data_IF_117034857004
#
_entry.id   IF_117034857004
#
_cell.length_a   1.000
_cell.length_b   1.000
_cell.length_c   1.000
_cell.angle_alpha   90.00
_cell.angle_beta   90.00
_cell.angle_gamma   90.00
#
_symmetry.space_group_name_H-M   'P 1'
#
loop_
_entity.id
_entity.type
_entity.pdbx_description
1 polymer ?
#
# COMPACT_ATOMS: atom_id res chain seq x y z
N UNK A 1 23.78 -10.09 -3.74
CA UNK A 1 24.40 -9.58 -2.88
C UNK A 1 24.31 -11.14 -1.62
N UNK A 2 25.46 -11.64 -0.92
CA UNK A 2 25.32 -12.30 -0.19
C UNK A 2 24.89 -11.48 1.13
N UNK A 3 23.41 -12.84 1.56
CA UNK A 3 23.00 -12.12 2.87
C UNK A 3 23.31 -11.64 4.07
N UNK A 4 23.12 -10.64 4.67
CA UNK A 4 23.70 -10.05 6.07
C UNK A 4 23.15 -11.21 6.67
N UNK A 5 23.93 -12.13 7.14
CA UNK A 5 23.65 -12.40 8.81
C UNK A 5 22.95 -11.34 9.67
N UNK A 6 22.01 -10.81 9.98
CA UNK A 6 21.86 -10.06 11.14
C UNK A 6 22.44 -10.58 12.36
N UNK A 7 22.73 -10.01 13.17
CA UNK A 7 23.58 -10.60 14.31
C UNK A 7 22.75 -11.91 15.50
N UNK A 8 21.98 -12.09 15.05
CA UNK A 8 20.85 -12.44 16.26
C UNK A 8 20.58 -14.07 15.96
N UNK A 9 21.32 -14.34 14.57
CA UNK A 9 21.01 -16.48 14.06
C UNK A 9 21.73 -17.06 15.05
N UNK A 10 22.44 -16.84 16.29
CA UNK A 10 22.90 -17.47 17.56
C UNK A 10 22.14 -17.71 18.75
N UNK A 11 21.89 -18.66 19.40
CA UNK A 11 20.97 -18.74 20.30
C UNK A 11 21.32 -17.78 21.98
N UNK A 12 22.58 -17.05 21.65
CA UNK A 12 23.44 -16.31 22.63
C UNK A 12 22.49 -15.16 22.74
N UNK A 13 21.37 -14.77 22.55
CA UNK A 13 20.99 -13.31 21.76
C UNK A 13 20.98 -12.33 23.66
N UNK A 14 21.88 -11.42 23.12
CA UNK A 14 22.00 -10.22 23.94
C UNK A 14 21.22 -9.15 23.24
N UNK A 15 19.91 -8.95 23.94
CA UNK A 15 19.24 -7.66 23.42
C UNK A 15 20.34 -6.43 23.10
N UNK A 16 20.39 -5.68 21.79
CA UNK A 16 20.85 -4.40 21.50
C UNK A 16 20.47 -3.75 22.49
N UNK A 17 21.36 -2.68 22.91
CA UNK A 17 20.94 -1.23 23.25
C UNK A 17 20.27 -0.70 22.03
N UNK A 18 19.48 0.67 22.95
CA UNK A 18 18.98 1.30 22.29
C UNK A 18 19.53 1.98 20.87
N UNK A 19 21.30 2.35 21.49
CA UNK A 19 21.77 2.99 20.39
C UNK A 19 22.53 2.09 19.68
N UNK A 20 22.97 0.73 19.59
CA UNK A 20 23.02 0.25 19.10
C UNK A 20 21.63 -0.49 17.78
N UNK A 21 20.68 -0.49 18.29
CA UNK A 21 19.75 -0.98 17.63
C UNK A 21 19.12 0.54 16.50
N UNK A 22 19.38 1.81 16.82
CA UNK A 22 19.46 2.63 16.03
C UNK A 22 20.80 2.66 14.96
N UNK A 23 21.54 2.12 14.93
CA UNK A 23 22.78 2.62 14.67
C UNK A 23 22.25 1.24 13.82
N UNK A 24 21.81 0.29 13.81
CA UNK A 24 21.50 -0.75 12.91
C UNK A 24 20.32 -0.14 11.86
N UNK A 25 19.33 0.30 12.52
CA UNK A 25 18.13 0.75 11.66
C UNK A 25 19.03 2.02 10.75
N UNK A 26 19.40 2.34 10.80
CA UNK A 26 20.37 3.78 10.17
C UNK A 26 20.56 2.78 8.87
N UNK A 27 21.98 1.85 9.20
CA UNK A 27 22.58 1.15 8.23
C UNK A 27 21.81 0.09 7.46
N UNK A 28 20.36 -0.56 7.68
CA UNK A 28 19.77 -1.03 6.64
C UNK A 28 18.93 -0.17 6.40
N UNK A 29 18.53 0.65 6.79
CA UNK A 29 17.80 1.87 5.39
C UNK A 29 18.97 2.45 4.60
N UNK A 30 20.49 2.79 4.58
CA UNK A 30 21.40 3.38 3.90
C UNK A 30 21.31 2.38 2.97
N UNK A 31 20.88 1.20 3.01
CA UNK A 31 21.55 -0.33 2.53
C UNK A 31 19.93 -0.52 1.48
N UNK A 32 18.55 -0.30 1.52
CA UNK A 32 17.93 -0.85 1.09
C UNK A 32 17.20 0.72 0.79
N UNK A 33 16.91 1.31 1.29
CA UNK A 33 16.35 2.89 0.76
C UNK A 33 17.18 3.33 -0.62
N UNK A 34 17.48 3.11 -1.78
CA UNK A 34 17.76 3.14 -2.78
C UNK A 34 17.29 2.74 -4.21
N UNK A 35 17.75 3.68 -5.22
CA UNK A 35 16.93 3.18 -6.58
C UNK A 35 17.25 1.62 -6.98
N UNK A 36 17.97 1.17 -6.62
CA UNK A 36 18.62 -0.52 -7.41
C UNK A 36 17.53 -0.96 -6.59
N UNK A 37 16.19 -0.82 -5.45
CA UNK A 37 15.17 -1.21 -5.17
C UNK A 37 14.07 -1.69 -5.96
N UNK A 38 13.93 0.05 -6.81
CA UNK A 38 12.82 -0.03 -7.53
C UNK A 38 12.74 -0.56 -8.78
N UNK A 39 13.25 -1.54 -8.78
CA UNK A 39 13.06 -2.35 -10.13
C UNK A 39 12.47 -3.35 -10.20
N UNK A 40 12.49 -4.47 -8.73
CA UNK A 40 11.82 -5.29 -8.42
C UNK A 40 10.62 -5.25 -7.42
N UNK A 41 10.43 -3.66 -6.91
CA UNK A 41 9.32 -3.56 -5.93
C UNK A 41 7.98 -3.08 -7.21
N UNK A 42 6.72 -3.39 -6.33
CA UNK A 42 5.39 -2.47 -7.25
C UNK A 42 5.81 -0.93 -7.33
N UNK A 43 6.50 -0.66 -6.77
CA UNK A 43 6.81 0.86 -7.12
C UNK A 43 7.32 1.11 -8.53
N UNK A 44 8.13 0.77 -9.06
CA UNK A 44 8.79 0.21 -10.47
C UNK A 44 7.11 1.04 -11.19
N UNK A 45 5.91 0.42 -10.74
CA UNK A 45 4.81 0.78 -11.81
C UNK A 45 4.70 2.04 -11.92
N UNK A 46 4.62 3.09 -11.21
CA UNK A 46 4.34 4.85 -10.95
C UNK A 46 6.04 5.25 -11.69
N UNK A 47 6.78 4.72 -11.29
CA UNK A 47 8.19 4.92 -11.81
C UNK A 47 7.78 5.53 -12.96
N UNK A 48 7.00 4.76 -13.65
CA UNK A 48 7.02 5.25 -15.47
C UNK A 48 6.42 5.89 -15.83
N UNK A 49 6.17 6.89 -14.88
CA UNK A 49 5.05 8.53 -15.09
C UNK A 49 5.97 9.48 -14.78
N UNK A 50 5.47 10.76 -14.94
CA UNK A 50 6.23 12.02 -14.85
C UNK A 50 5.08 12.85 -14.23
N UNK A 51 4.22 12.38 -14.58
CA UNK A 51 2.59 13.51 -14.39
C UNK A 51 1.86 13.42 -13.23
N UNK A 52 1.26 13.96 -12.55
CA UNK A 52 1.38 13.50 -10.96
C UNK A 52 -0.02 12.58 -10.58
N UNK A 53 -0.98 12.83 -11.58
CA UNK A 53 -2.22 12.03 -11.20
C UNK A 53 -1.92 10.98 -12.06
N UNK A 54 -1.29 10.26 -13.19
CA UNK A 54 -0.58 9.14 -13.48
C UNK A 54 0.04 8.58 -12.74
N UNK A 55 1.02 9.25 -11.86
CA UNK A 55 1.64 8.55 -10.56
C UNK A 55 1.28 8.38 -9.48
N UNK A 56 -0.49 8.85 -9.17
CA UNK A 56 -1.25 8.42 -7.94
C UNK A 56 -2.12 7.62 -8.47
N UNK A 57 -2.53 7.17 -9.23
CA UNK A 57 -3.29 6.06 -10.12
C UNK A 57 -2.93 4.94 -10.17
N UNK A 58 -1.07 4.89 -11.03
CA UNK A 58 -0.98 3.56 -11.30
C UNK A 58 -0.06 3.26 -9.45
N UNK A 59 0.15 4.10 -8.77
CA UNK A 59 0.86 3.65 -7.55
C UNK A 59 -0.49 3.03 -6.86
N UNK A 60 -1.64 4.19 -6.68
CA UNK A 60 -3.24 3.09 -5.72
C UNK A 60 -3.02 1.70 -6.35
N UNK A 61 -3.07 1.28 -7.89
CA UNK A 61 -3.03 0.26 -8.37
C UNK A 61 -1.95 -0.51 -8.46
N UNK A 62 -0.76 -0.12 -8.29
CA UNK A 62 0.39 -1.25 -7.93
C UNK A 62 -0.09 -1.78 -6.65
N UNK A 63 -0.16 -0.51 -5.63
CA UNK A 63 -0.17 -1.46 -4.03
C UNK A 63 -1.55 -2.18 -3.72
N UNK A 64 -2.84 -1.37 -4.35
CA UNK A 64 -3.64 -2.66 -4.13
C UNK A 64 -3.73 -4.01 -4.96
N UNK A 65 -2.69 -4.06 -5.73
CA UNK A 65 -1.77 -5.54 -6.14
C UNK A 65 -1.10 -6.42 -5.75
N UNK A 66 -0.07 -5.25 -4.26
CA UNK A 66 0.59 -5.66 -3.80
C UNK A 66 0.79 -6.86 -2.62
N UNK A 67 0.31 -8.20 -3.32
CA UNK A 67 0.33 -9.09 -2.32
C UNK A 67 0.65 -10.35 -3.00
N UNK A 68 1.55 -11.46 -2.43
CA UNK A 68 1.81 -11.98 -3.03
C UNK A 68 3.52 -12.20 -3.47
N UNK A 69 3.67 -13.28 -4.75
CA UNK A 69 5.30 -13.20 -4.77
C UNK A 69 5.88 -11.61 -5.82
N UNK A 70 6.39 -11.04 -5.63
CA UNK A 70 6.94 -10.24 -6.48
C UNK A 70 7.07 -10.33 -8.14
N UNK A 71 7.38 -11.19 -8.04
CA UNK A 71 7.41 -12.03 -9.64
C UNK A 71 6.60 -12.08 -10.55
N UNK A 72 5.06 -11.76 -10.01
CA UNK A 72 4.14 -11.82 -10.32
C UNK A 72 3.22 -10.33 -9.98
N UNK A 73 3.74 -9.75 -9.26
CA UNK A 73 3.07 -8.73 -8.45
C UNK A 73 3.13 -7.09 -10.20
N UNK A 74 4.76 -7.32 -10.35
CA UNK A 74 5.18 -6.12 -11.04
C UNK A 74 5.10 -6.91 -12.13
N UNK A 75 5.12 -7.84 -12.58
CA UNK A 75 4.73 -8.23 -14.87
C UNK A 75 2.97 -7.74 -14.32
N UNK A 76 2.16 -7.94 -13.30
CA UNK A 76 0.49 -7.68 -13.66
C UNK A 76 0.14 -5.99 -13.43
N UNK A 77 1.14 -5.49 -12.29
CA UNK A 77 1.17 -3.87 -12.52
C UNK A 77 1.52 -3.58 -14.01
N UNK A 78 2.52 -3.63 -14.64
CA UNK A 78 2.69 -3.29 -15.77
C UNK A 78 1.66 -3.63 -16.96
N UNK A 79 1.30 -5.31 -16.80
CA UNK A 79 -0.33 -5.39 -17.88
C UNK A 79 -1.74 -4.62 -17.47
N UNK A 80 -1.76 -4.21 -16.33
CA UNK A 80 -2.75 -3.37 -15.84
C UNK A 80 -2.57 -1.53 -16.45
N UNK A 81 -1.66 -1.57 -16.47
CA UNK A 81 -1.07 0.13 -16.85
C UNK A 81 -1.11 -0.31 -18.37
N UNK A 82 -0.39 -1.40 -18.99
CA UNK A 82 -0.76 -1.70 -20.66
C UNK A 82 -2.28 -1.69 -21.04
N UNK A 83 -3.34 -2.22 -20.15
CA UNK A 83 -4.92 -1.95 -20.45
C UNK A 83 -5.09 -0.57 -20.09
N UNK A 84 -4.95 0.26 -19.70
CA UNK A 84 -4.88 1.33 -19.37
C UNK A 84 -4.00 2.36 -20.43
N UNK A 85 -3.76 1.68 -21.23
CA UNK A 85 -3.12 2.75 -22.75
C UNK A 85 -1.92 3.41 -22.29
N UNK A 86 -1.19 2.95 -20.99
CA UNK A 86 -0.22 3.86 -20.23
C UNK A 86 -0.71 5.17 -20.09
N UNK A 87 -1.65 5.45 -19.72
CA UNK A 87 -2.63 6.91 -20.03
C UNK A 87 -3.47 6.68 -18.32
N UNK A 88 -3.04 5.91 -17.37
CA UNK A 88 -3.87 5.79 -16.25
C UNK A 88 -4.73 6.60 -15.88
N UNK A 89 -4.45 8.16 -15.68
CA UNK A 89 -4.94 9.14 -15.33
C UNK A 89 -6.31 9.74 -16.66
N UNK A 90 -5.63 9.20 -17.95
CA UNK A 90 -6.79 9.80 -18.69
C UNK A 90 -7.83 8.80 -18.84
N UNK A 91 -7.61 7.58 -19.02
CA UNK A 91 -8.07 6.18 -18.45
C UNK A 91 -9.62 6.52 -17.84
N UNK A 92 -8.79 6.56 -16.55
CA UNK A 92 -9.97 7.21 -15.23
C UNK A 92 -11.09 8.16 -15.47
N UNK A 93 -10.30 9.21 -16.27
CA UNK A 93 -11.36 10.21 -16.01
C UNK A 93 -11.97 10.39 -17.15
N UNK A 94 -11.81 10.25 -18.67
CA UNK A 94 -11.96 10.24 -19.75
C UNK A 94 -12.72 8.81 -20.65
N UNK A 95 -12.22 7.74 -20.11
CA UNK A 95 -12.95 6.35 -20.46
C UNK A 95 -14.17 6.11 -20.61
N UNK A 96 -14.62 5.73 -20.94
CA UNK A 96 -16.62 5.20 -21.15
C UNK A 96 -16.87 4.05 -20.77
N UNK A 97 -17.78 3.84 -19.90
CA UNK A 97 -17.85 2.32 -19.52
C UNK A 97 -17.61 1.29 -20.26
N UNK A 98 -18.03 1.38 -21.92
CA UNK A 98 -17.57 0.47 -22.88
C UNK A 98 -15.90 0.23 -22.79
N UNK A 99 -15.61 1.42 -22.55
CA UNK A 99 -14.11 1.85 -22.98
C UNK A 99 -13.16 0.75 -21.61
N UNK A 100 -13.92 0.60 -20.45
CA UNK A 100 -13.49 -0.20 -19.39
C UNK A 100 -13.77 -1.98 -20.01
N UNK A 101 -14.07 -2.06 -21.19
CA UNK A 101 -14.28 -3.50 -21.86
C UNK A 101 -12.72 -3.79 -21.60
N UNK A 102 -11.67 -2.85 -21.94
CA UNK A 102 -10.28 -3.40 -22.12
C UNK A 102 -9.78 -3.83 -20.73
N UNK A 103 -10.41 -4.11 -19.12
CA UNK A 103 -9.96 -4.00 -18.30
C UNK A 103 -10.79 -6.03 -18.29
N UNK A 104 -11.26 -6.04 -19.14
CA UNK A 104 -11.78 -7.71 -19.18
C UNK A 104 -10.80 -9.23 -19.25
N UNK A 105 -10.82 -9.81 -18.49
CA UNK A 105 -9.62 -10.76 -18.58
C UNK A 105 -8.27 -10.65 -17.70
N UNK A 106 -8.22 -9.03 -17.18
CA UNK A 106 -7.41 -9.06 -15.90
C UNK A 106 -7.65 -10.15 -14.56
N UNK A 107 -6.84 -10.53 -13.88
CA UNK A 107 -6.88 -11.19 -12.83
C UNK A 107 -4.99 -11.44 -12.26
N UNK A 108 -5.35 -10.61 -10.83
CA UNK A 108 -4.67 -10.85 -10.34
C UNK A 108 -4.63 -11.56 -8.51
N UNK A 109 -4.77 -13.13 -8.78
CA UNK A 109 -4.65 -13.40 -7.53
C UNK A 109 -6.79 -13.08 -7.26
N UNK A 110 -7.06 -13.09 -6.33
CA UNK A 110 -8.86 -12.69 -6.21
C UNK A 110 -9.27 -11.24 -6.96
N UNK A 111 -8.36 -10.69 -7.22
CA UNK A 111 -8.49 -8.93 -7.78
C UNK A 111 -8.73 -9.65 -9.33
N UNK A 112 -10.01 -9.07 -9.75
CA UNK A 112 -10.18 -9.53 -11.10
C UNK A 112 -10.73 -7.92 -11.78
N UNK A 113 -10.68 -8.25 -13.54
CA UNK A 113 -11.86 -7.37 -14.49
C UNK A 113 -12.12 -6.68 -13.28
N UNK A 114 -13.43 -7.31 -13.02
CA UNK A 114 -14.94 -6.59 -11.77
C UNK A 114 -14.56 -5.43 -10.86
N UNK A 115 -13.44 -6.45 -10.25
CA UNK A 115 -12.67 -5.09 -9.22
C UNK A 115 -11.82 -4.36 -9.38
N UNK A 116 -11.62 -4.59 -11.13
CA UNK A 116 -10.78 -3.03 -11.70
C UNK A 116 -11.71 -2.30 -11.71
N UNK A 117 -12.58 -2.48 -12.59
CA UNK A 117 -13.72 -1.58 -13.29
C UNK A 117 -14.41 -0.70 -11.71
N UNK A 118 -14.61 -1.45 -10.82
CA UNK A 118 -15.26 -1.07 -9.50
C UNK A 118 -14.61 -0.08 -9.14
N UNK A 119 -12.94 -0.06 -9.10
CA UNK A 119 -11.97 0.48 -8.59
C UNK A 119 -11.72 2.06 -9.66
N UNK A 120 -11.56 1.98 -11.02
CA UNK A 120 -11.84 2.70 -11.74
C UNK A 120 -13.04 4.19 -11.70
N UNK A 121 -14.23 3.49 -11.45
CA UNK A 121 -15.44 4.04 -11.52
C UNK A 121 -15.55 4.62 -9.77
N UNK A 122 -14.59 4.23 -8.85
CA UNK A 122 -14.55 4.72 -7.68
C UNK A 122 -13.58 5.67 -7.47
N UNK A 123 -12.61 5.79 -8.28
CA UNK A 123 -11.08 7.06 -8.21
C UNK A 123 -11.61 7.95 -9.49
N UNK A 124 -12.85 7.99 -10.06
CA UNK A 124 -13.03 8.99 -11.05
C UNK A 124 -13.26 9.91 -10.49
N UNK A 125 -14.16 10.25 -9.37
CA UNK A 125 -15.08 11.14 -8.46
C UNK A 125 -13.78 12.02 -7.84
N UNK A 126 -12.96 11.11 -7.60
CA UNK A 126 -11.75 12.46 -6.90
C UNK A 126 -10.56 13.14 -8.28
N UNK A 127 -11.26 12.88 -9.37
CA UNK A 127 -10.21 13.94 -10.45
C UNK A 127 -11.30 14.73 -11.05
N UNK A 128 -12.70 14.45 -10.79
CA UNK A 128 -13.72 15.07 -11.74
C UNK A 128 -14.04 16.44 -11.54
N UNK A 129 -13.61 16.44 -9.94
CA UNK A 129 -14.40 18.08 -8.84
C UNK A 129 -13.45 18.29 -8.09
N UNK A 130 -13.60 19.39 -7.47
CA UNK A 130 -12.57 20.10 -6.90
C UNK A 130 -12.83 19.59 -5.38
N UNK A 131 -12.00 18.86 -4.65
CA UNK A 131 -12.35 18.62 -3.03
C UNK A 131 -12.40 19.71 -2.39
N UNK A 132 -13.70 20.49 -2.28
CA UNK A 132 -13.54 21.49 -0.78
C UNK A 132 -14.20 20.69 0.35
N UNK A 133 -13.33 20.45 1.30
CA UNK A 133 -14.14 20.08 2.63
C UNK A 133 -15.04 21.06 2.84
N UNK A 134 -16.19 20.45 2.92
CA UNK A 134 -17.39 20.95 3.68
C UNK A 134 -17.42 20.86 4.80
N UNK A 135 -17.11 21.85 5.82
CA UNK A 135 -17.29 21.48 7.53
C UNK A 135 -18.21 21.09 8.04
N UNK A 136 -19.38 20.95 7.36
CA UNK A 136 -20.92 20.48 7.61
C UNK A 136 -21.37 19.29 7.63
N UNK A 137 -20.19 18.07 7.73
CA UNK A 137 -21.02 16.74 7.45
C UNK A 137 -20.44 16.34 9.12
N UNK A 138 -21.58 16.43 9.79
CA UNK A 138 -22.36 15.73 10.82
C UNK A 138 -21.78 14.59 11.07
N UNK A 139 -21.13 14.86 12.38
CA UNK A 139 -20.29 13.58 13.10
C UNK A 139 -20.69 13.06 14.49
N UNK A 140 -21.71 14.20 14.49
CA UNK A 140 -22.72 14.06 15.78
C UNK A 140 -24.28 13.79 15.95
N UNK A 141 -24.91 12.90 14.44
CA UNK A 141 -26.12 12.23 14.80
C UNK A 141 -26.20 10.85 15.16
N UNK A 142 -25.20 10.32 15.31
CA UNK A 142 -25.41 8.68 15.80
C UNK A 142 -25.63 8.13 16.65
N UNK A 143 -25.33 8.93 17.93
CA UNK A 143 -25.35 8.37 19.12
C UNK A 143 -26.69 8.90 20.15
N UNK A 144 -27.46 10.09 19.20
CA UNK A 144 -28.85 10.39 19.72
C UNK A 144 -30.16 9.56 19.54
N UNK A 145 -30.35 8.19 19.26
CA UNK A 145 -31.31 7.67 19.23
C UNK A 145 -31.83 6.52 19.52
N UNK A 146 -31.77 5.90 21.01
CA UNK A 146 -32.20 5.33 21.46
C UNK A 146 -33.50 5.42 21.90
N UNK A 147 -34.69 4.60 21.02
CA UNK A 147 -35.84 4.36 21.34
C UNK A 147 -36.20 4.11 22.72
N UNK A 148 -36.98 5.33 23.06
CA UNK A 148 -37.65 5.20 24.37
C UNK A 148 -38.89 4.39 24.76
N UNK A 149 -38.68 3.20 24.83
CA UNK A 149 -39.56 2.32 25.28
C UNK A 149 -40.08 2.13 26.40
N UNK A 150 -41.10 3.09 26.70
CA UNK A 150 -42.15 2.90 27.73
C UNK A 150 -42.91 1.48 28.19
N UNK A 151 -42.64 0.83 29.09
CA UNK A 151 -42.80 -0.40 29.79
C UNK A 151 -44.10 0.22 30.21
N UNK A 152 -44.96 -0.86 29.60
CA UNK A 152 -46.51 -0.85 29.80
C UNK A 152 -46.75 -2.62 30.32
N UNK A 153 -46.94 -2.48 31.57
CA UNK A 153 -47.03 -4.03 31.94
C UNK A 153 -48.72 -4.81 31.48
N UNK A 154 -48.78 -5.73 31.45
CA UNK A 154 -49.76 -6.42 30.86
C UNK A 154 -49.29 -8.53 30.89
N UNK A 155 -49.21 -8.67 32.45
CA UNK A 155 -49.14 -10.38 32.23
C UNK A 155 -50.93 -10.85 31.52
N UNK A 156 -50.77 -11.86 30.60
CA UNK A 156 -51.33 -12.83 31.73
C UNK A 156 -50.79 -14.48 30.58
N UNK A 157 -50.45 -15.31 31.33
CA UNK A 157 -50.76 -17.13 31.81
C UNK A 157 -50.38 -17.87 30.41
N UNK A 158 -49.23 -18.45 30.78
CA UNK A 158 -49.09 -19.98 30.37
C UNK A 158 -49.75 -20.39 28.80
N UNK A 159 -48.59 -21.09 28.76
CA UNK A 159 -48.58 -22.40 28.06
C UNK A 159 -46.95 -22.93 27.38
N UNK A 160 -46.88 -23.91 27.81
CA UNK A 160 -45.63 -24.76 27.55
C UNK A 160 -45.28 -24.87 26.02
N UNK A 161 -43.94 -24.88 26.21
CA UNK A 161 -43.06 -25.55 25.13
C UNK A 161 -43.05 -26.90 24.82
N UNK A 162 -42.64 -27.37 23.91
CA UNK A 162 -41.66 -28.65 23.47
C UNK A 162 -40.47 -28.78 23.54
N UNK A 163 -39.63 -29.02 24.11
CA UNK A 163 -38.14 -29.23 23.79
C UNK A 163 -37.75 -30.32 22.56
N UNK A 164 -36.69 -29.72 21.72
CA UNK A 164 -35.75 -30.01 20.60
C UNK A 164 -34.61 -30.04 20.67
N UNK A 165 -33.79 -30.99 21.23
CA UNK A 165 -32.43 -31.29 20.65
C UNK A 165 -31.73 -30.62 19.85
N UNK A 166 -30.54 -29.86 20.50
CA UNK A 166 -29.42 -29.26 20.08
C UNK A 166 -28.78 -30.62 19.47
N UNK A 167 -27.52 -30.51 17.98
CA UNK A 167 -27.08 -31.82 17.81
C UNK A 167 -26.01 -31.33 17.13
N UNK A 168 -24.95 -31.21 17.92
CA UNK A 168 -23.92 -30.42 17.74
C UNK A 168 -23.03 -31.09 16.31
N UNK A 169 -22.76 -30.65 15.54
CA UNK A 169 -21.93 -31.47 14.44
C UNK A 169 -20.64 -31.07 14.87
N UNK A 170 -18.98 -31.58 15.06
CA UNK A 170 -18.09 -31.30 14.65
C UNK A 170 -17.72 -31.62 13.45
N UNK A 171 -17.52 -30.84 12.23
CA UNK A 171 -16.22 -31.14 11.58
C UNK A 171 -14.75 -31.05 11.57
N UNK A 172 -14.19 -32.18 11.86
CA UNK A 172 -13.16 -32.41 11.35
C UNK A 172 -12.23 -31.79 10.12
N UNK A 173 -11.64 -31.33 9.91
CA UNK A 173 -11.02 -31.06 8.65
C UNK A 173 -9.69 -31.88 8.93
N UNK A 174 -9.91 -33.24 8.54
CA UNK A 174 -8.84 -34.08 7.91
C UNK A 174 -8.09 -33.63 6.94
N UNK A 175 -6.71 -33.88 6.87
CA UNK A 175 -5.66 -33.37 5.94
C UNK A 175 -5.62 -34.58 4.62
N UNK A 176 -5.83 -33.73 3.23
CA UNK A 176 -5.61 -34.53 2.27
C UNK A 176 -5.02 -33.83 1.27
N UNK A 177 -3.72 -34.18 1.27
CA UNK A 177 -2.39 -34.11 0.22
C UNK A 177 -2.87 -35.10 -1.49
N UNK A 178 -2.78 -34.23 -2.41
CA UNK A 178 -2.59 -34.73 -3.53
C UNK A 178 -0.94 -35.05 -3.76
N UNK A 179 -1.02 -36.46 -4.32
CA UNK A 179 -0.34 -37.37 -4.87
C UNK A 179 -0.20 -37.07 -6.12
N UNK A 180 1.54 -36.97 -6.95
CA UNK A 180 1.67 -36.93 -7.97
C UNK A 180 0.87 -37.93 -9.08
N UNK A 181 0.45 -36.89 -10.26
CA UNK A 181 0.41 -37.71 -11.31
C UNK A 181 1.23 -37.13 -12.36
N UNK A 182 2.72 -37.91 -12.83
CA UNK A 182 3.35 -37.96 -13.70
C UNK A 182 2.64 -38.22 -15.48
N UNK A 183 2.52 -36.62 -15.81
CA UNK A 183 2.14 -36.75 -17.27
C UNK A 183 3.06 -36.74 -18.28
N UNK A 184 3.74 -37.52 -19.23
CA UNK A 184 5.13 -37.63 -19.94
C UNK A 184 5.00 -36.26 -21.01
N UNK A 185 5.48 -35.12 -21.25
CA UNK A 185 6.01 -34.58 -22.38
C UNK A 185 6.48 -35.32 -23.57
N UNK A 186 5.74 -34.63 -24.93
CA UNK A 186 6.31 -35.33 -26.55
C UNK A 186 7.65 -34.61 -26.69
N UNK A 187 8.41 -35.54 -26.73
CA UNK A 187 9.79 -34.89 -27.22
C UNK A 187 9.69 -34.12 -29.19
N UNK A 188 9.91 -32.98 -28.94
CA UNK A 188 10.06 -32.68 -30.54
C UNK A 188 11.53 -32.76 -31.04
N UNK A 189 11.84 -33.14 -32.42
CA UNK A 189 12.85 -33.31 -32.86
C UNK A 189 13.86 -32.47 -33.39
N UNK A 190 15.76 -32.72 -33.18
CA UNK A 190 16.23 -31.52 -32.94
C UNK A 190 16.63 -31.24 -34.97
N UNK A 191 16.62 -29.92 -35.39
CA UNK A 191 17.17 -29.48 -36.76
C UNK A 191 18.53 -28.99 -36.74
N UNK A 192 19.43 -29.55 -36.50
CA UNK A 192 21.02 -28.44 -36.56
C UNK A 192 20.93 -27.32 -38.18
N UNK A 193 21.29 -26.43 -37.89
CA UNK A 193 22.08 -25.80 -38.95
C UNK A 193 22.94 -24.80 -38.30
N UNK A 194 23.70 -24.86 -39.15
CA UNK A 194 24.91 -23.72 -38.67
C UNK A 194 24.84 -22.59 -39.88
N UNK A 195 25.27 -21.93 -39.40
CA UNK A 195 24.85 -20.17 -40.15
C UNK A 195 25.88 -18.93 -39.01
N UNK A 196 26.95 -18.77 -38.87
CA UNK A 196 27.16 -17.68 -38.74
C UNK A 196 27.11 -16.46 -39.21
N UNK A 197 26.50 -15.74 -38.23
CA UNK A 197 27.10 -14.02 -39.26
C UNK A 197 26.82 -12.96 -37.82
N UNK A 198 27.63 -11.96 -37.58
CA UNK A 198 27.93 -11.34 -36.77
C UNK A 198 27.02 -10.48 -36.34
N UNK A 199 26.80 -9.71 -34.96
CA UNK A 199 25.59 -9.03 -34.04
C UNK A 199 25.97 -7.80 -34.74
N UNK A 200 24.56 -7.03 -35.15
CA UNK A 200 24.55 -5.42 -35.65
C UNK A 200 24.58 -4.97 -34.15
N UNK A 201 25.03 -3.42 -34.20
CA UNK A 201 25.36 -2.71 -33.64
C UNK A 201 23.91 -2.31 -32.94
N UNK A 202 23.58 -2.74 -31.64
CA UNK A 202 21.95 -2.00 -31.64
C UNK A 202 22.62 -0.16 -30.97
N UNK A 203 21.84 0.76 -30.96
CA UNK A 203 21.63 2.03 -31.15
C UNK A 203 21.35 2.58 -29.34
N UNK A 204 22.27 3.01 -28.67
CA UNK A 204 22.58 3.68 -27.60
C UNK A 204 21.40 3.93 -27.00
N UNK A 205 20.64 3.99 -26.29
CA UNK A 205 19.71 4.69 -25.31
C UNK A 205 20.44 5.93 -24.79
N UNK A 206 20.27 7.48 -25.69
CA UNK A 206 20.42 8.62 -24.99
C UNK A 206 20.11 9.10 -23.76
N UNK A 207 20.18 8.91 -23.03
CA UNK A 207 20.07 9.37 -21.42
C UNK A 207 19.55 10.80 -21.45
N UNK A 208 18.12 11.33 -21.37
CA UNK A 208 18.29 12.88 -21.51
C UNK A 208 18.36 13.12 -20.20
N UNK A 209 19.74 14.26 -20.49
CA UNK A 209 20.49 15.34 -19.32
C UNK A 209 19.26 16.01 -18.81
N UNK A 210 19.12 15.58 -17.37
CA UNK A 210 19.03 16.86 -16.28
C UNK A 210 19.71 18.06 -15.97
N UNK A 211 18.27 19.24 -16.27
CA UNK A 211 18.82 20.28 -16.17
C UNK A 211 20.19 20.70 -14.77
N UNK A 212 21.39 21.24 -15.25
CA UNK A 212 22.04 21.59 -14.06
C UNK A 212 21.84 23.04 -13.61
N UNK A 213 21.27 23.12 -12.37
CA UNK A 213 21.18 24.35 -11.88
C UNK A 213 22.19 24.75 -11.17
N UNK A 214 22.90 25.74 -11.64
CA UNK A 214 24.26 26.23 -11.45
C UNK A 214 24.23 27.15 -9.91
N UNK A 215 24.87 26.74 -8.90
CA UNK A 215 24.89 27.42 -7.65
C UNK A 215 26.20 28.09 -7.49
N UNK A 216 26.12 29.50 -7.91
CA UNK A 216 26.63 30.70 -7.64
C UNK A 216 25.12 31.50 -7.50
N UNK A 217 25.30 32.03 -6.45
CA UNK A 217 24.79 33.00 -5.43
C UNK A 217 24.69 33.62 -4.76
N UNK A 218 25.27 34.92 -3.88
CA UNK A 218 25.53 35.72 -2.81
C UNK A 218 24.49 35.65 -2.08
N UNK A 219 25.15 35.04 -0.32
CA UNK A 219 24.41 35.49 0.52
C UNK A 219 23.66 37.11 0.77
N UNK A 220 22.31 37.31 0.69
CA UNK A 220 21.84 38.11 1.28
C UNK A 220 20.80 37.62 2.07
N UNK A 221 20.80 38.28 3.72
CA UNK A 221 20.10 38.00 4.55
C UNK A 221 18.84 38.21 4.39
N UNK A 222 17.69 37.67 3.83
CA UNK A 222 16.95 38.47 3.27
C UNK A 222 15.65 37.15 4.42
N UNK A 223 14.49 37.82 4.79
CA UNK A 223 13.54 36.98 5.67
C UNK A 223 13.17 35.95 4.80
N UNK A 224 12.78 34.74 5.26
CA UNK A 224 12.39 33.28 4.50
C UNK A 224 11.01 33.44 4.71
N UNK A 225 10.19 34.37 3.44
CA UNK A 225 8.90 34.08 3.51
C UNK A 225 8.85 32.33 3.06
N UNK A 226 8.26 31.76 3.99
CA UNK A 226 7.77 30.72 3.37
C UNK A 226 6.76 30.81 2.37
N UNK A 227 7.40 30.35 1.10
CA UNK A 227 6.07 30.38 -0.25
C UNK A 227 5.73 28.75 0.42
N UNK A 228 4.63 28.75 0.78
CA UNK A 228 3.88 27.65 1.29
C UNK A 228 3.25 27.57 -0.33
N UNK A 229 3.26 25.96 -0.54
CA UNK A 229 3.25 25.47 -2.01
C UNK A 229 1.36 25.58 -1.29
N UNK A 230 0.46 26.08 -2.71
CA UNK A 230 -1.08 25.65 -2.50
C UNK A 230 -1.05 24.42 -2.42
N UNK A 231 -2.60 24.10 -1.79
CA UNK A 231 -3.11 22.66 -0.93
C UNK A 231 -3.66 22.19 -2.41
N UNK A 232 -3.74 21.24 -2.97
CA UNK A 232 -3.91 20.21 -3.95
C UNK A 232 -5.52 20.37 -3.49
N UNK A 233 -6.32 20.49 -4.69
CA UNK A 233 -7.61 20.44 -4.67
C UNK A 233 -8.52 19.51 -5.32
N UNK A 234 -7.76 18.65 -6.38
CA UNK A 234 -8.43 17.65 -6.81
C UNK A 234 -7.21 16.22 -6.70
N UNK A 235 -7.54 15.52 -7.21
CA UNK A 235 -7.14 13.97 -7.22
C UNK A 235 -7.36 13.52 -5.68
N UNK A 236 -6.57 11.99 -5.61
CA UNK A 236 -6.22 11.53 -4.12
C UNK A 236 -5.27 12.62 -3.51
N UNK A 237 -4.77 13.15 -3.95
CA UNK A 237 -3.59 13.94 -3.15
C UNK A 237 -4.15 15.00 -2.90
N UNK A 238 -5.39 15.74 -3.21
CA UNK A 238 -6.24 16.59 -2.92
C UNK A 238 -7.17 15.96 -1.64
N UNK A 239 -7.84 15.07 -2.18
CA UNK A 239 -8.63 14.52 -0.71
C UNK A 239 -7.85 14.36 0.19
N UNK A 240 -6.59 13.57 0.49
CA UNK A 240 -5.52 13.35 1.40
C UNK A 240 -5.30 14.71 2.58
N UNK A 241 -4.25 15.26 1.00
CA UNK A 241 -3.81 16.60 2.04
C UNK A 241 -5.20 17.50 2.40
N UNK A 242 -6.38 17.60 2.15
CA UNK A 242 -7.16 18.21 3.05
C UNK A 242 -7.93 17.76 4.00
N UNK A 243 -8.04 16.52 3.96
CA UNK A 243 -8.94 15.72 4.87
C UNK A 243 -7.72 15.95 6.30
N UNK A 244 -6.41 15.76 5.70
CA UNK A 244 -5.14 15.81 6.82
C UNK A 244 -5.43 17.18 7.46
N UNK A 245 -5.49 17.99 6.73
CA UNK A 245 -5.53 19.59 6.83
C UNK A 245 -6.56 19.98 8.38
N UNK A 246 -7.74 19.11 7.90
CA UNK A 246 -9.10 19.20 8.42
C UNK A 246 -9.02 18.40 9.52
N UNK A 247 -8.12 17.21 10.25
CA UNK A 247 -8.46 16.46 10.95
C UNK A 247 -6.81 15.99 11.76
N UNK A 248 -6.03 16.39 11.36
CA UNK A 248 -4.84 15.74 11.90
C UNK A 248 -4.26 14.62 12.00
N UNK A 249 -4.73 13.82 11.79
CA UNK A 249 -4.40 12.30 12.03
C UNK A 249 -5.22 11.47 10.86
N UNK A 250 -4.14 10.38 9.89
CA UNK A 250 -3.93 9.97 8.95
C UNK A 250 -4.54 8.43 9.29
N UNK A 251 -5.66 8.00 10.39
CA UNK A 251 -5.72 7.00 10.20
C UNK A 251 -7.54 7.42 10.31
N UNK A 252 -7.54 8.45 10.56
CA UNK A 252 -9.40 9.12 10.15
C UNK A 252 -9.43 9.53 8.81
N UNK A 253 -8.31 10.21 8.09
CA UNK A 253 -8.08 10.00 6.56
C UNK A 253 -8.25 8.87 5.95
N UNK A 254 -7.45 7.53 6.76
CA UNK A 254 -7.92 6.79 6.02
C UNK A 254 -9.47 5.85 6.09
N UNK A 255 -9.95 6.39 7.14
CA UNK A 255 -11.06 5.72 6.87
C UNK A 255 -11.95 5.99 6.48
N UNK A 256 -12.14 7.91 5.97
CA UNK A 256 -12.96 8.62 5.17
C UNK A 256 -12.95 8.21 4.19
N UNK A 257 -11.66 8.28 4.01
CA UNK A 257 -11.04 7.76 2.49
C UNK A 257 -11.57 6.65 1.82
N UNK A 258 -11.72 5.18 2.21
CA UNK A 258 -12.17 4.11 2.38
C UNK A 258 -14.03 4.29 2.17
N UNK A 259 -14.61 5.29 3.11
CA UNK A 259 -15.73 5.51 2.77
C UNK A 259 -16.14 6.81 1.92
N UNK A 260 -15.26 7.15 1.49
CA UNK A 260 -15.71 8.18 0.31
C UNK A 260 -15.78 7.71 -1.04
N UNK A 261 -14.47 6.42 -1.22
CA UNK A 261 -14.32 5.82 -2.34
C UNK A 261 -15.53 4.60 -2.51
N UNK A 262 -16.12 4.13 -1.54
CA UNK A 262 -17.06 2.77 -1.48
C UNK A 262 -18.43 3.76 -1.83
N UNK A 263 -18.44 5.03 -2.10
CA UNK A 263 -19.96 5.74 -2.43
C UNK A 263 -20.18 5.36 -3.76
N UNK A 264 -19.53 4.98 -4.89
CA UNK A 264 -19.80 4.46 -5.86
C UNK A 264 -20.41 3.62 -6.18
N UNK A 265 -21.65 2.69 -6.49
CA UNK A 265 -21.82 1.49 -7.03
C UNK A 265 -21.05 0.53 -7.51
N UNK A 266 -20.56 -0.89 -6.66
CA UNK A 266 -19.73 -1.51 -6.72
C UNK A 266 -20.33 -2.92 -5.91
N UNK A 267 -19.43 -3.81 -6.30
CA UNK A 267 -19.81 -5.22 -6.00
C UNK A 267 -19.21 -5.58 -4.86
N UNK A 268 -20.06 -6.21 -3.71
CA UNK A 268 -19.66 -6.24 -2.30
C UNK A 268 -18.08 -6.62 -1.90
N UNK A 269 -18.21 -7.65 -2.75
CA UNK A 269 -16.51 -8.23 -2.86
C UNK A 269 -15.46 -7.70 -3.04
N UNK A 270 -15.62 -6.32 -3.72
CA UNK A 270 -14.70 -5.74 -4.17
C UNK A 270 -13.78 -4.92 -2.88
N UNK A 271 -15.09 -5.20 -1.68
CA UNK A 271 -14.52 -4.01 -0.69
C UNK A 271 -13.01 -4.72 -0.01
N UNK A 272 -12.98 -5.81 -0.25
CA UNK A 272 -11.71 -6.78 0.60
C UNK A 272 -10.47 -6.32 0.33
N UNK A 273 -10.53 -5.73 -1.20
CA UNK A 273 -9.16 -5.27 -1.66
C UNK A 273 -8.70 -4.05 -1.11
N UNK A 274 -9.36 -3.22 -0.64
CA UNK A 274 -9.81 -1.94 0.13
C UNK A 274 -9.53 -1.89 1.61
N UNK A 275 -8.52 -2.72 2.30
CA UNK A 275 -8.42 -2.58 4.06
C UNK A 275 -9.34 -1.48 4.42
N UNK A 276 -9.86 -2.15 6.03
CA UNK A 276 -10.59 -0.83 6.86
C UNK A 276 -10.08 -1.08 8.26
N UNK A 277 -9.82 -0.01 8.18
CA UNK A 277 -8.85 0.06 9.37
C UNK A 277 -10.11 0.39 10.93
N UNK A 278 -11.27 0.79 10.73
CA UNK A 278 -12.62 0.11 11.50
C UNK A 278 -12.75 -0.97 11.97
N UNK A 279 -11.79 -1.84 11.33
CA UNK A 279 -12.27 -3.44 11.26
C UNK A 279 -11.10 -3.66 11.94
N UNK A 280 -9.99 -2.84 12.36
CA UNK A 280 -8.27 -3.25 12.67
C UNK A 280 -7.47 -4.12 11.72
N UNK A 281 -8.05 -3.72 10.75
CA UNK A 281 -6.65 -4.18 9.54
C UNK A 281 -5.54 -3.20 9.74
N UNK A 282 -4.50 -4.13 9.57
CA UNK A 282 -3.30 -3.18 8.74
C UNK A 282 -2.89 -2.34 8.05
N UNK A 283 -3.96 -2.00 7.38
CA UNK A 283 -3.88 -1.18 6.21
C UNK A 283 -2.69 -1.25 5.59
N UNK A 284 -1.70 -2.68 5.37
CA UNK A 284 -0.13 -2.61 4.41
C UNK A 284 -0.32 -1.32 3.42
N UNK A 285 -1.03 -2.01 2.34
CA UNK A 285 -1.34 -1.43 1.16
C UNK A 285 -1.32 0.23 0.70
N UNK A 286 -2.50 0.50 1.65
CA UNK A 286 -2.20 1.89 1.83
C UNK A 286 -1.49 2.52 2.84
N UNK A 287 -0.90 2.17 3.81
CA UNK A 287 0.44 2.67 4.26
C UNK A 287 1.26 2.82 3.41
N UNK A 288 1.58 2.20 2.34
CA UNK A 288 2.35 1.86 1.37
C UNK A 288 2.22 3.04 0.64
N UNK A 289 1.36 2.65 0.18
CA UNK A 289 1.14 4.22 -0.72
C UNK A 289 1.42 5.40 -0.63
N UNK A 290 0.61 5.90 0.78
CA UNK A 290 0.97 6.66 1.53
C UNK A 290 2.18 7.32 1.74
N UNK A 291 3.15 6.25 2.67
CA UNK A 291 4.26 6.71 1.79
C UNK A 291 4.91 7.30 1.15
N UNK A 292 4.52 6.41 -0.69
CA UNK A 292 5.11 6.22 -1.64
C UNK A 292 4.75 8.11 -2.20
N UNK A 293 3.82 8.07 -1.56
CA UNK A 293 3.25 9.61 -1.84
C UNK A 293 3.37 10.82 -1.35
N UNK A 294 4.13 10.63 0.32
CA UNK A 294 4.12 11.52 0.83
C UNK A 294 5.26 11.90 1.48
N UNK A 295 6.09 10.64 1.28
CA UNK A 295 7.87 10.96 2.41
C UNK A 295 8.74 11.45 1.51
N UNK A 296 9.29 12.04 1.61
CA UNK A 296 10.17 12.71 0.87
C UNK A 296 11.91 13.10 1.02
N UNK A 297 12.61 12.43 0.88
CA UNK A 297 14.12 12.24 0.79
C UNK A 297 14.90 12.87 -0.57
N UNK A 298 16.36 12.20 -0.87
CA UNK A 298 16.78 12.81 -1.96
C UNK A 298 17.53 11.59 -2.00
N UNK A 299 16.78 10.26 -2.02
CA UNK A 299 16.86 8.79 -2.70
C UNK A 299 16.33 8.54 -4.25
N UNK A 300 15.35 9.32 -4.47
CA UNK A 300 14.69 9.38 -5.14
C UNK A 300 13.61 7.92 -5.27
N UNK A 301 13.41 7.45 -4.31
CA UNK A 301 12.68 6.40 -4.21
C UNK A 301 10.99 6.11 -4.24
N UNK A 302 10.65 7.23 -2.85
CA UNK A 302 9.18 7.34 -2.44
C UNK A 302 9.21 8.84 -3.36
N UNK A 303 8.37 9.04 -3.70
CA UNK A 303 7.93 10.64 -4.46
C UNK A 303 7.65 11.62 -4.33
N UNK A 304 6.70 11.69 -3.01
CA UNK A 304 6.91 12.86 -2.15
C UNK A 304 6.09 13.91 -2.94
N UNK A 305 4.71 13.24 -3.51
CA UNK A 305 3.88 14.48 -4.33
C UNK A 305 3.50 15.62 -3.28
N UNK A 306 2.83 14.79 -2.26
CA UNK A 306 2.01 15.35 -1.05
C UNK A 306 2.54 16.06 -0.10
N UNK A 307 2.88 17.64 -0.19
CA UNK A 307 3.87 17.92 0.41
C UNK A 307 2.96 18.45 2.13
N UNK A 308 1.84 18.88 2.08
CA UNK A 308 1.17 19.16 3.20
C UNK A 308 0.62 17.80 3.93
N UNK A 309 1.21 16.86 4.13
CA UNK A 309 0.93 15.67 5.18
C UNK A 309 2.24 15.50 5.78
N UNK A 310 2.84 15.76 6.62
CA UNK A 310 4.31 15.52 7.37
C UNK A 310 4.54 14.00 7.26
N UNK A 311 5.58 13.70 6.56
CA UNK A 311 6.33 12.41 6.73
C UNK A 311 6.05 11.49 8.15
N UNK A 312 6.29 12.54 9.39
CA UNK A 312 6.15 11.89 10.69
C UNK A 312 4.69 11.57 11.62
N UNK A 313 3.47 12.09 10.31
CA UNK A 313 2.31 11.31 10.19
C UNK A 313 2.06 10.43 9.81
N UNK A 314 2.95 9.36 9.00
CA UNK A 314 2.68 8.27 8.28
C UNK A 314 2.66 6.92 8.99
N UNK A 315 2.10 6.16 9.04
CA UNK A 315 1.93 4.79 9.43
C UNK A 315 2.48 4.35 8.93
N UNK A 316 3.40 3.03 9.44
CA UNK A 316 4.64 1.57 8.90
C UNK A 316 3.47 0.66 8.10
N UNK A 317 3.79 0.46 6.99
CA UNK A 317 3.21 -0.60 5.97
C UNK A 317 4.01 -1.98 6.37
N UNK A 318 2.91 -2.11 7.43
CA UNK A 318 2.79 -3.31 8.65
C UNK A 318 2.88 -4.63 7.95
N UNK A 319 3.61 -5.51 7.10
CA UNK A 319 3.26 -7.07 6.11
C UNK A 319 4.25 -8.11 7.44
N UNK A 320 4.30 -9.20 6.87
CA UNK A 320 5.25 -10.37 7.29
C UNK A 320 6.22 -10.05 7.35
N UNK A 321 7.02 -9.62 6.51
CA UNK A 321 8.38 -9.55 6.69
C UNK A 321 8.89 -8.56 8.05
N UNK A 322 8.18 -7.14 7.13
CA UNK A 322 8.32 -6.41 8.75
C UNK A 322 8.05 -6.46 9.99
N UNK A 323 7.20 -7.15 9.87
CA UNK A 323 6.71 -7.81 11.43
C UNK A 323 7.42 -8.33 12.40
N UNK A 324 7.55 -9.62 10.82
CA UNK A 324 8.85 -10.77 12.00
C UNK A 324 10.22 -9.88 12.43
N UNK A 325 10.32 -9.67 11.80
CA UNK A 325 12.12 -8.66 11.84
C UNK A 325 11.95 -7.61 13.12
N UNK A 326 10.88 -6.62 12.82
CA UNK A 326 10.84 -5.53 14.10
C UNK A 326 10.04 -6.15 15.27
N UNK A 327 9.62 -8.02 15.51
CA UNK A 327 9.41 -8.67 16.66
C UNK A 327 10.71 -9.41 17.22
N UNK A 328 11.77 -9.96 16.27
CA UNK A 328 13.26 -10.14 16.05
C UNK A 328 13.99 -9.39 16.68
N UNK A 329 14.05 -7.95 16.63
CA UNK A 329 14.36 -6.51 17.19
C UNK A 329 13.78 -6.17 18.24
N UNK A 330 12.96 -6.85 19.01
CA UNK A 330 12.36 -6.32 20.24
C UNK A 330 11.34 -4.82 19.90
N UNK A 331 11.21 -4.37 18.63
CA UNK A 331 10.08 -3.10 18.19
C UNK A 331 8.90 -3.55 18.43
N UNK A 332 8.36 -4.53 18.24
CA UNK A 332 7.14 -4.99 18.07
C UNK A 332 6.50 -6.27 19.04
N UNK A 333 5.97 -5.96 20.44
CA UNK A 333 5.61 -7.00 20.73
C UNK A 333 4.25 -7.80 20.78
N UNK A 334 3.13 -7.50 19.97
CA UNK A 334 1.65 -7.48 19.49
C UNK A 334 2.04 -8.79 18.28
N UNK A 335 1.34 -9.84 18.42
CA UNK A 335 1.73 -11.00 18.12
C UNK A 335 0.67 -11.05 16.78
N UNK A 336 -0.38 -10.22 16.63
CA UNK A 336 -1.08 -10.21 15.52
C UNK A 336 -0.87 -9.00 14.56
N UNK A 337 -0.79 -9.15 13.41
CA UNK A 337 -0.73 -7.91 12.43
C UNK A 337 -2.10 -7.12 12.09
N UNK A 338 -2.35 -6.30 12.85
CA UNK A 338 -2.79 -5.48 12.94
C UNK A 338 -2.97 -3.95 13.19
N UNK A 339 -4.20 -3.30 13.33
CA UNK A 339 -4.04 -1.78 13.33
C UNK A 339 -3.26 -1.38 14.55
N UNK A 340 -3.47 -2.03 15.75
CA UNK A 340 -2.61 -1.84 16.97
C UNK A 340 -1.28 -2.40 16.58
N UNK A 341 -1.10 -3.53 15.90
CA UNK A 341 0.98 -3.27 15.52
C UNK A 341 1.50 -2.35 15.17
N UNK A 342 0.29 -2.20 13.81
CA UNK A 342 0.93 -0.65 12.93
C UNK A 342 1.25 0.75 13.85
N UNK A 343 0.16 1.37 15.01
CA UNK A 343 0.18 1.88 15.66
C UNK A 343 1.78 1.86 16.82
N UNK A 344 2.12 0.71 17.49
CA UNK A 344 3.03 0.19 18.69
C UNK A 344 4.33 0.24 17.92
N UNK A 345 4.69 -0.48 16.38
CA UNK A 345 5.35 -0.59 15.93
C UNK A 345 6.07 0.98 15.14
N UNK A 346 4.84 1.96 15.07
CA UNK A 346 5.36 2.97 14.26
C UNK A 346 5.38 4.14 15.75
N UNK A 347 5.02 3.74 16.48
CA UNK A 347 5.54 4.74 18.41
C UNK A 347 6.77 4.37 18.69
N UNK A 348 6.93 2.87 18.46
CA UNK A 348 8.68 2.28 18.68
C UNK A 348 9.68 3.25 17.76
N UNK A 349 9.05 2.85 16.17
CA UNK A 349 10.22 3.56 15.41
C UNK A 349 10.10 5.49 15.17
N UNK A 350 8.79 6.05 16.08
CA UNK A 350 9.15 7.63 16.31
C UNK A 350 10.29 7.82 17.30
N UNK A 351 10.86 6.98 18.39
CA UNK A 351 11.63 7.12 19.10
C UNK A 351 13.51 7.34 18.59
N UNK A 352 13.47 6.66 17.66
CA UNK A 352 14.78 6.81 16.80
C UNK A 352 14.82 7.71 15.83
N UNK A 353 13.64 8.15 14.99
CA UNK A 353 13.17 9.23 13.98
C UNK A 353 11.96 9.58 14.24
N UNK A 354 11.77 11.26 14.93
CA UNK A 354 10.42 12.01 15.50
C UNK A 354 10.25 12.28 13.69
N UNK A 355 10.90 12.40 12.86
CA UNK A 355 10.65 12.86 11.79
C UNK A 355 10.12 12.42 10.70
N UNK A 356 10.89 11.59 10.26
CA UNK A 356 10.90 10.43 9.15
C UNK A 356 10.98 9.17 9.94
N UNK A 357 10.18 8.39 10.96
CA UNK A 357 9.94 7.00 11.40
C UNK A 357 9.79 5.82 10.46
N UNK A 358 9.04 6.76 9.04
CA UNK A 358 8.77 5.50 8.19
C UNK A 358 10.32 5.23 7.15
N UNK A 359 10.87 5.68 7.24
CA UNK A 359 12.18 5.58 6.39
C UNK A 359 12.71 4.13 6.83
N UNK A 360 12.18 3.63 7.92
CA UNK A 360 12.65 2.16 8.78
C UNK A 360 11.94 1.44 8.34
N UNK A 361 10.98 1.55 7.55
CA UNK A 361 10.38 0.37 6.34
C UNK A 361 11.22 -0.50 5.66
N UNK A 362 12.22 0.21 4.92
CA UNK A 362 13.31 0.09 3.84
C UNK A 362 13.99 -1.15 4.96
N UNK A 363 14.14 -0.75 6.22
CA UNK A 363 15.30 -1.38 6.76
C UNK A 363 14.56 -3.11 7.30
N UNK A 364 13.56 -2.59 7.95
CA UNK A 364 12.95 -4.00 8.73
C UNK A 364 12.23 -4.86 7.29
N UNK A 365 12.16 -4.70 6.54
CA UNK A 365 11.45 -5.18 5.16
C UNK A 365 12.64 -5.88 4.44
N UNK A 366 13.51 -4.87 3.87
CA UNK A 366 14.93 -5.29 3.63
C UNK A 366 15.99 -6.51 4.29
N UNK A 367 16.06 -6.60 5.40
CA UNK A 367 16.57 -7.23 6.74
C UNK A 367 15.29 -8.40 6.55
N UNK A 368 13.93 -8.53 6.89
CA UNK A 368 13.24 -9.69 6.42
C UNK A 368 13.08 -10.57 5.14
N UNK A 369 13.40 -10.04 4.38
CA UNK A 369 13.43 -10.30 3.06
C UNK A 369 14.98 -11.35 2.55
N UNK A 370 15.83 -10.54 3.00
CA UNK A 370 16.97 -11.85 3.12
C UNK A 370 17.50 -12.65 3.76
N UNK A 371 16.50 -12.41 5.37
CA UNK A 371 17.00 -13.22 5.83
C UNK A 371 15.77 -14.56 5.98
N UNK A 372 14.59 -14.54 4.82
CA UNK A 372 13.75 -15.83 4.78
C UNK A 372 14.41 -16.65 3.42
N UNK A 373 15.67 -16.11 3.09
CA UNK A 373 16.28 -17.36 1.99
C UNK A 373 17.54 -17.76 3.32
#
# INVERSE_FOLDING_TARGET
MSPIKLPYSSNDFTPLSGEELHQLLDYLWDLYDRPEFIPDDPIAIPHQYSRREDIEISAFFAATIAWGKRSMIVPNGHRLMERMDHTPYDFVVNASEQEWSALVGFVHRTFNDSNCIDFVRALRPFYLSDYSVNPAHETDQIHQQSPNIQSEHTEPSGKQLPQSVFATENVSCADTSPQNLFLSAPQTPSQTLSGASSPAKVPGNTLCPHPHIDSHDSFHSGAHQSISTPLLTTGLGGFFEQEYAACGDLSKVLSRFRSRFWQTPHAARAEKHLASIDRGASCKRLNMFLRWMVRRDDRGVDFGLWSHIPTSALYIPLDLHSSRTARELGLLSRKQNDWQAVEELTAALQKFDPEDPIKYDYALFGAGIHNAK
#
